data_IF_486271086910
#
_entry.id   IF_486271086910
#
_cell.length_a   1.000
_cell.length_b   1.000
_cell.length_c   1.000
_cell.angle_alpha   90.00
_cell.angle_beta   90.00
_cell.angle_gamma   90.00
#
_symmetry.space_group_name_H-M   'P 1'
#
loop_
_entity.id
_entity.type
_entity.pdbx_description
1 polymer ?
#
# COMPACT_ATOMS: atom_id res chain seq x y z
N UNK A 1 58.66 69.27 53.84
CA UNK A 1 57.82 68.26 52.91
C UNK A 1 57.61 68.00 52.19
N UNK A 2 58.07 66.32 52.13
CA UNK A 2 59.10 65.72 50.62
C UNK A 2 57.67 64.51 50.37
N UNK A 3 57.31 65.05 49.00
CA UNK A 3 56.06 63.95 48.72
C UNK A 3 57.00 62.69 48.09
N UNK A 4 56.98 61.46 48.73
CA UNK A 4 57.38 60.47 47.71
C UNK A 4 56.52 59.77 47.10
N UNK A 5 56.88 59.92 46.00
CA UNK A 5 55.77 59.25 44.47
C UNK A 5 56.50 58.05 44.34
N UNK A 6 55.68 56.75 44.59
CA UNK A 6 55.73 55.75 44.58
C UNK A 6 55.74 54.84 43.54
N UNK A 7 56.29 54.60 42.45
CA UNK A 7 56.18 54.11 41.00
C UNK A 7 55.93 52.74 41.26
N UNK A 8 54.59 52.09 40.42
CA UNK A 8 54.37 51.00 40.84
C UNK A 8 54.33 50.43 38.87
N UNK A 9 55.58 49.12 39.14
CA UNK A 9 55.44 49.04 37.71
C UNK A 9 54.64 47.79 37.53
N UNK A 10 54.10 48.36 36.21
CA UNK A 10 53.03 47.38 35.30
C UNK A 10 53.95 46.28 34.45
N UNK A 11 53.42 44.99 35.36
CA UNK A 11 53.65 44.37 34.62
C UNK A 11 52.81 43.37 33.65
N UNK A 12 53.13 43.98 32.21
CA UNK A 12 52.97 43.54 31.27
C UNK A 12 53.19 41.62 30.97
N UNK A 13 52.22 40.63 31.53
CA UNK A 13 51.81 39.30 31.00
C UNK A 13 51.77 39.14 29.20
N UNK A 14 52.38 38.91 28.92
CA UNK A 14 52.89 38.54 27.57
C UNK A 14 52.16 36.57 27.67
N UNK A 15 50.83 36.81 26.91
CA UNK A 15 50.45 35.33 26.77
C UNK A 15 51.20 35.33 25.70
N UNK A 16 52.00 34.39 25.71
CA UNK A 16 52.48 33.61 24.46
C UNK A 16 51.45 31.99 24.05
N UNK A 17 50.10 32.68 23.70
CA UNK A 17 49.25 31.07 23.24
C UNK A 17 50.34 30.67 22.00
N UNK A 18 50.70 29.29 22.36
CA UNK A 18 51.23 28.35 21.67
C UNK A 18 49.96 27.88 20.69
N UNK A 19 49.67 28.53 19.60
CA UNK A 19 48.85 27.88 19.06
C UNK A 19 49.40 26.52 18.35
N UNK A 20 48.64 25.42 19.12
CA UNK A 20 49.08 24.17 17.79
C UNK A 20 48.91 23.88 16.68
N UNK A 21 49.74 24.21 15.63
CA UNK A 21 49.16 23.80 14.46
C UNK A 21 49.12 22.17 14.25
N UNK A 22 47.68 21.99 14.13
CA UNK A 22 48.02 20.38 14.34
C UNK A 22 48.73 19.98 12.53
N UNK A 23 48.81 18.84 12.31
CA UNK A 23 49.03 18.30 11.32
C UNK A 23 48.74 18.91 10.01
N UNK A 24 48.76 19.20 8.83
CA UNK A 24 48.32 19.56 7.48
C UNK A 24 47.59 17.90 7.48
N UNK A 25 46.28 18.34 7.40
CA UNK A 25 45.61 16.91 6.32
C UNK A 25 45.52 16.83 5.52
N UNK A 26 45.58 15.18 4.80
CA UNK A 26 46.17 15.09 3.82
C UNK A 26 44.93 15.62 2.54
N UNK A 27 45.39 15.65 1.89
CA UNK A 27 44.82 16.55 0.82
C UNK A 27 43.68 15.54 0.31
N UNK A 28 42.64 16.33 0.05
CA UNK A 28 41.39 16.13 -0.10
C UNK A 28 40.97 15.37 -1.28
N UNK A 29 40.86 14.05 -1.67
CA UNK A 29 40.85 12.87 -2.86
C UNK A 29 39.64 13.88 -3.95
N UNK A 30 38.49 14.01 -3.13
CA UNK A 30 36.93 14.17 -3.84
C UNK A 30 36.95 13.86 -4.64
N UNK A 31 36.97 12.29 -4.27
CA UNK A 31 36.50 11.14 -5.17
C UNK A 31 34.76 11.00 -4.68
N UNK A 32 33.76 11.21 -5.39
CA UNK A 32 32.31 10.58 -5.08
C UNK A 32 31.91 9.25 -4.23
N UNK A 33 31.35 8.72 -3.12
CA UNK A 33 30.56 7.51 -3.08
C UNK A 33 30.24 7.30 -3.96
N UNK A 34 30.45 5.51 -3.83
CA UNK A 34 29.74 4.93 -5.07
C UNK A 34 28.49 4.81 -4.99
N UNK A 35 27.94 4.92 -5.95
CA UNK A 35 26.44 4.74 -6.66
C UNK A 35 25.91 3.16 -6.03
N UNK A 36 24.97 3.03 -5.04
CA UNK A 36 24.41 1.58 -4.34
C UNK A 36 23.16 1.33 -4.75
N UNK A 37 22.73 2.18 -5.70
CA UNK A 37 21.07 2.42 -5.62
C UNK A 37 20.54 2.15 -6.73
N UNK A 38 21.33 1.69 -8.33
CA UNK A 38 21.34 1.52 -9.74
C UNK A 38 20.01 0.31 -9.35
N UNK A 39 18.72 1.12 -9.83
CA UNK A 39 17.47 -0.25 -10.60
C UNK A 39 16.87 -0.06 -11.70
N UNK A 40 16.91 -1.22 -12.60
CA UNK A 40 16.32 -0.95 -13.43
C UNK A 40 14.66 -2.03 -14.04
N UNK A 41 13.59 -1.70 -14.08
CA UNK A 41 12.45 -1.75 -14.63
C UNK A 41 12.11 -1.75 -15.85
N UNK A 42 11.61 -2.36 -16.27
CA UNK A 42 10.63 -2.12 -17.45
C UNK A 42 9.22 -1.48 -16.83
N UNK A 43 8.12 -0.95 -17.15
CA UNK A 43 7.02 0.02 -17.38
C UNK A 43 6.66 -0.03 -18.62
N UNK A 44 5.45 -0.95 -19.23
CA UNK A 44 4.94 -0.44 -20.74
C UNK A 44 5.51 -1.14 -21.79
N UNK A 45 5.58 0.40 -22.39
CA UNK A 45 6.74 0.10 -23.21
C UNK A 45 8.27 1.08 -23.31
N UNK A 46 8.72 1.34 -21.96
CA UNK A 46 9.35 1.99 -21.38
C UNK A 46 10.49 1.25 -20.50
N UNK A 47 11.59 1.68 -20.66
CA UNK A 47 12.56 0.77 -19.15
C UNK A 47 13.10 2.37 -18.29
N UNK A 48 12.76 2.24 -16.92
CA UNK A 48 13.05 3.00 -16.04
C UNK A 48 14.19 2.65 -15.20
N UNK A 49 15.04 3.38 -15.43
CA UNK A 49 16.31 3.51 -14.70
C UNK A 49 16.16 4.64 -13.73
N UNK A 50 16.34 4.11 -12.32
CA UNK A 50 16.57 4.86 -11.14
C UNK A 50 17.87 4.47 -10.50
N UNK A 51 18.38 5.55 -9.72
CA UNK A 51 20.08 5.92 -9.16
C UNK A 51 19.97 7.00 -7.84
N UNK A 52 20.58 6.84 -7.07
CA UNK A 52 20.99 8.13 -5.97
C UNK A 52 22.48 8.27 -6.33
N UNK A 53 22.41 9.94 -6.90
CA UNK A 53 23.85 10.61 -6.59
C UNK A 53 24.11 10.71 -5.01
N UNK A 54 25.06 9.99 -4.82
CA UNK A 54 25.50 10.57 -3.58
C UNK A 54 25.67 12.15 -3.16
N UNK A 55 26.04 12.49 -2.13
CA UNK A 55 25.95 13.92 -1.26
C UNK A 55 26.95 14.01 -0.85
N UNK A 56 27.93 12.95 -0.47
CA UNK A 56 29.35 12.95 -0.13
C UNK A 56 30.16 12.40 -0.65
N UNK A 57 31.57 12.56 -0.81
CA UNK A 57 32.59 12.18 -0.97
C UNK A 57 33.47 11.23 0.09
N UNK A 58 33.90 10.11 -0.79
CA UNK A 58 34.86 9.26 0.38
C UNK A 58 35.53 9.77 1.36
N UNK A 59 35.89 11.49 1.54
CA UNK A 59 36.64 11.37 2.84
C UNK A 59 35.69 12.29 3.21
N UNK A 60 34.39 12.06 3.19
CA UNK A 60 32.75 12.53 4.09
C UNK A 60 33.08 14.21 3.70
N UNK A 61 33.44 14.94 2.64
CA UNK A 61 32.76 15.92 2.10
C UNK A 61 31.88 16.67 1.48
N UNK A 62 30.82 17.18 1.29
CA UNK A 62 30.20 17.62 0.65
C UNK A 62 30.50 17.44 -1.38
N UNK A 63 29.60 16.78 -1.92
CA UNK A 63 29.72 16.03 -3.15
C UNK A 63 29.52 17.41 -3.95
N UNK A 64 29.93 17.94 -4.61
CA UNK A 64 29.85 18.90 -6.31
C UNK A 64 29.81 17.91 -7.22
N UNK A 65 28.97 17.29 -7.77
CA UNK A 65 28.51 16.18 -9.01
C UNK A 65 29.64 17.18 -10.18
N UNK A 66 30.02 16.42 -10.90
CA UNK A 66 30.75 16.78 -12.11
C UNK A 66 29.53 16.18 -13.58
N UNK A 67 30.15 14.79 -13.61
CA UNK A 67 29.29 14.37 -14.78
C UNK A 67 28.71 12.54 -14.13
N UNK A 68 28.15 12.26 -14.78
CA UNK A 68 27.20 10.72 -14.97
C UNK A 68 27.48 10.11 -16.14
N UNK A 69 28.06 9.13 -15.76
CA UNK A 69 28.42 8.14 -16.39
C UNK A 69 28.00 6.90 -16.33
N UNK A 70 26.63 6.90 -16.96
CA UNK A 70 25.66 5.42 -17.63
C UNK A 70 25.44 4.62 -18.38
N UNK A 71 26.35 3.79 -18.46
CA UNK A 71 26.44 2.70 -19.66
C UNK A 71 25.06 1.87 -19.27
N UNK A 72 24.68 1.33 -20.69
CA UNK A 72 24.31 0.05 -20.84
C UNK A 72 24.78 -0.92 -21.87
N UNK A 73 25.05 -1.87 -21.96
CA UNK A 73 25.14 -2.73 -23.25
C UNK A 73 24.42 -4.58 -23.07
N UNK A 74 24.43 -5.02 -24.03
CA UNK A 74 23.93 -6.97 -23.91
C UNK A 74 25.04 -7.65 -23.51
N UNK A 75 26.46 -7.43 -23.70
CA UNK A 75 27.27 -8.17 -23.51
C UNK A 75 27.53 -7.64 -21.70
N UNK A 76 27.48 -8.65 -21.21
CA UNK A 76 27.87 -8.73 -19.47
C UNK A 76 29.26 -8.01 -18.95
N UNK A 77 29.82 -7.06 -18.10
CA UNK A 77 30.68 -6.70 -17.54
C UNK A 77 31.38 -7.80 -16.98
N UNK A 78 32.82 -7.83 -17.46
CA UNK A 78 33.85 -8.61 -16.64
C UNK A 78 33.97 -8.31 -15.22
N UNK A 79 34.12 -9.22 -14.01
CA UNK A 79 33.86 -9.36 -12.81
C UNK A 79 35.37 -7.44 -12.30
N UNK A 80 36.19 -7.78 -13.16
CA UNK A 80 37.50 -6.69 -12.85
C UNK A 80 37.73 -5.74 -14.02
N UNK A 81 36.45 -5.34 -14.86
CA UNK A 81 36.74 -4.54 -16.31
C UNK A 81 35.59 -4.27 -16.77
N UNK A 82 34.72 -3.27 -15.76
CA UNK A 82 33.83 -2.32 -16.21
C UNK A 82 34.27 -1.19 -17.08
N UNK A 83 35.97 -0.65 -16.66
CA UNK A 83 36.54 0.34 -17.58
C UNK A 83 36.82 -0.07 -18.95
N UNK A 84 36.92 -1.54 -18.97
CA UNK A 84 37.06 -1.56 -20.58
C UNK A 84 35.61 -1.94 -21.27
N UNK A 85 34.66 -2.27 -20.41
CA UNK A 85 33.07 -2.93 -20.78
C UNK A 85 32.69 -1.26 -21.09
N UNK A 86 32.49 -0.36 -20.33
CA UNK A 86 32.16 0.98 -20.88
C UNK A 86 33.20 2.06 -21.74
N UNK A 87 34.04 1.23 -22.44
CA UNK A 87 34.08 2.01 -23.39
C UNK A 87 33.65 1.44 -24.68
N UNK A 88 32.73 -0.06 -24.69
CA UNK A 88 32.12 -0.34 -25.75
C UNK A 88 29.86 -0.62 -25.66
N UNK A 89 30.03 0.19 -24.06
CA UNK A 89 28.68 0.25 -23.93
C UNK A 89 27.86 1.46 -24.72
N UNK A 90 26.44 1.37 -24.34
CA UNK A 90 25.88 2.84 -24.78
C UNK A 90 25.79 3.57 -23.91
N UNK A 91 26.30 4.93 -23.95
CA UNK A 91 26.02 5.84 -22.92
C UNK A 91 24.76 6.11 -22.93
N UNK A 92 23.92 6.46 -21.73
CA UNK A 92 22.59 7.11 -21.69
C UNK A 92 23.09 8.58 -20.62
N UNK A 93 22.90 9.65 -21.39
CA UNK A 93 22.73 11.18 -20.58
C UNK A 93 22.36 11.07 -19.49
N UNK A 94 22.83 11.78 -18.71
CA UNK A 94 21.86 12.51 -17.39
C UNK A 94 22.37 14.05 -17.54
N UNK A 95 21.49 14.81 -17.79
CA UNK A 95 21.29 16.15 -17.36
C UNK A 95 21.60 16.97 -16.07
N UNK A 96 22.45 18.13 -15.69
CA UNK A 96 22.64 18.62 -14.78
C UNK A 96 22.61 18.19 -13.74
N UNK A 97 23.86 16.93 -13.24
CA UNK A 97 23.49 15.85 -11.95
C UNK A 97 23.84 16.92 -11.06
N UNK A 98 22.84 16.43 -10.13
CA UNK A 98 23.01 17.40 -9.19
C UNK A 98 22.78 15.67 -7.23
N UNK A 99 23.15 15.89 -6.45
CA UNK A 99 22.66 15.27 -5.02
C UNK A 99 21.53 14.66 -5.29
N UNK A 100 21.12 13.54 -4.82
CA UNK A 100 19.90 13.28 -4.93
C UNK A 100 19.44 12.09 -5.63
N UNK A 101 18.12 11.65 -5.83
CA UNK A 101 17.19 10.29 -6.81
C UNK A 101 17.58 11.21 -8.12
N UNK A 102 17.72 10.11 -9.25
CA UNK A 102 17.58 10.42 -10.43
C UNK A 102 16.42 8.89 -11.24
N UNK A 103 15.91 9.69 -11.90
CA UNK A 103 14.59 8.80 -12.48
C UNK A 103 15.18 8.94 -14.31
N UNK A 104 15.05 8.38 -15.22
CA UNK A 104 15.39 8.15 -16.61
C UNK A 104 14.43 7.04 -17.01
N UNK A 105 13.70 8.20 -17.54
CA UNK A 105 12.38 6.81 -18.27
C UNK A 105 13.06 6.84 -19.83
N UNK A 106 13.16 5.67 -20.98
CA UNK A 106 13.61 5.87 -22.06
C UNK A 106 12.64 4.54 -22.53
N UNK A 107 12.23 4.89 -23.88
CA UNK A 107 11.82 3.27 -24.58
C UNK A 107 12.62 2.49 -24.58
N UNK A 108 11.80 1.46 -24.69
CA UNK A 108 12.25 -0.22 -24.58
C UNK A 108 12.56 -0.47 -26.11
N UNK A 109 11.91 -0.38 -26.71
CA UNK A 109 12.04 -0.56 -28.60
C UNK A 109 13.31 -1.59 -28.84
N UNK A 110 14.64 -0.82 -29.05
CA UNK A 110 16.29 -1.25 -29.61
C UNK A 110 16.34 -2.24 -28.19
N UNK A 111 15.91 -2.29 -27.30
CA UNK A 111 16.21 -3.45 -26.32
C UNK A 111 15.36 -4.59 -26.01
N UNK A 112 14.01 -4.72 -26.39
CA UNK A 112 13.44 -5.45 -26.27
C UNK A 112 13.63 -6.62 -27.14
N UNK A 113 13.49 -7.83 -26.09
CA UNK A 113 14.03 -9.18 -26.66
C UNK A 113 15.91 -9.10 -26.38
N UNK A 114 16.59 -8.55 -25.73
CA UNK A 114 18.25 -8.50 -25.07
C UNK A 114 17.68 -8.13 -23.43
N UNK A 115 18.62 -8.97 -23.33
CA UNK A 115 19.33 -8.90 -21.52
C UNK A 115 20.53 -7.52 -21.87
N UNK A 116 19.75 -6.60 -21.00
CA UNK A 116 20.54 -5.35 -20.83
C UNK A 116 21.71 -5.16 -19.31
N UNK A 117 22.19 -4.75 -19.69
CA UNK A 117 23.18 -4.83 -18.40
C UNK A 117 24.03 -3.32 -18.36
N UNK A 118 23.63 -2.87 -17.28
CA UNK A 118 23.63 -1.14 -16.58
C UNK A 118 23.95 -1.21 -15.66
N UNK A 119 25.27 -0.02 -15.67
CA UNK A 119 26.51 0.65 -14.82
C UNK A 119 26.21 1.92 -14.32
N UNK A 120 26.50 2.55 -13.46
CA UNK A 120 26.85 3.85 -13.19
C UNK A 120 27.79 4.23 -12.13
N UNK A 121 28.63 5.63 -12.87
CA UNK A 121 29.52 6.54 -11.82
C UNK A 121 29.22 7.44 -11.88
N UNK A 122 30.18 8.22 -11.07
CA UNK A 122 29.69 9.58 -10.61
C UNK A 122 31.11 10.49 -10.59
N UNK A 123 31.20 11.16 -11.26
CA UNK A 123 32.79 12.43 -11.25
C UNK A 123 32.12 13.64 -10.27
N UNK A 124 33.35 14.02 -9.16
CA UNK A 124 33.24 15.06 -8.71
C UNK A 124 33.47 16.39 -9.33
N UNK A 125 33.49 17.70 -9.55
CA UNK A 125 33.86 18.51 -10.33
C UNK A 125 35.07 19.10 -10.05
N UNK A 126 36.19 18.24 -9.97
CA UNK A 126 37.46 18.06 -9.86
C UNK A 126 37.70 17.11 -10.56
N UNK A 127 36.69 16.55 -11.59
CA UNK A 127 37.08 15.33 -12.93
C UNK A 127 37.91 13.68 -11.96
N UNK A 128 37.38 13.49 -10.43
CA UNK A 128 37.67 12.48 -9.87
C UNK A 128 35.85 11.75 -10.25
N UNK A 129 36.22 10.31 -10.41
CA UNK A 129 35.24 9.17 -10.68
C UNK A 129 35.18 8.32 -9.46
N UNK A 130 33.72 8.13 -9.01
CA UNK A 130 33.92 7.24 -7.99
C UNK A 130 34.32 5.70 -8.60
N UNK A 131 34.17 4.82 -7.71
CA UNK A 131 33.30 3.07 -8.67
C UNK A 131 32.39 3.02 -9.02
N UNK A 132 32.32 2.15 -10.01
CA UNK A 132 31.28 1.61 -10.46
C UNK A 132 30.30 1.38 -9.36
N UNK A 133 29.21 1.12 -10.01
CA UNK A 133 28.18 0.74 -8.80
C UNK A 133 27.61 -0.95 -9.46
N UNK A 134 27.47 -1.61 -8.38
CA UNK A 134 27.40 -3.04 -9.08
C UNK A 134 26.22 -2.79 -10.12
N UNK A 135 26.70 -3.79 -11.64
CA UNK A 135 25.39 -3.65 -12.46
C UNK A 135 24.28 -4.45 -11.94
N UNK A 136 23.24 -3.61 -12.51
CA UNK A 136 22.05 -4.18 -12.78
C UNK A 136 21.67 -4.53 -14.15
N UNK A 137 20.43 -5.42 -13.88
CA UNK A 137 20.26 -6.71 -15.14
C UNK A 137 18.86 -6.35 -15.58
N UNK A 138 18.31 -6.54 -16.88
CA UNK A 138 17.09 -6.02 -16.91
C UNK A 138 17.19 -6.97 -18.26
N UNK A 139 16.70 -7.78 -18.49
CA UNK A 139 15.49 -8.90 -19.44
C UNK A 139 14.72 -8.11 -20.01
N UNK A 140 14.63 -7.41 -21.19
CA UNK A 140 13.57 -6.53 -21.58
C UNK A 140 12.88 -7.33 -22.69
N UNK A 141 11.25 -7.93 -22.25
CA UNK A 141 10.65 -8.29 -23.03
C UNK A 141 9.64 -7.47 -24.23
N UNK A 142 8.71 -7.99 -24.48
CA UNK A 142 7.80 -6.80 -25.18
C UNK A 142 6.27 -6.70 -24.31
N UNK A 143 5.81 -5.25 -24.40
CA UNK A 143 4.95 -4.77 -23.64
C UNK A 143 3.83 -5.41 -23.18
N UNK A 144 3.85 -5.58 -21.63
CA UNK A 144 2.56 -6.28 -20.85
C UNK A 144 1.41 -5.39 -21.19
N UNK A 145 0.12 -5.69 -21.66
CA UNK A 145 -0.59 -4.91 -21.59
C UNK A 145 -1.61 -5.14 -20.22
N UNK A 146 -1.88 -4.08 -20.02
CA UNK A 146 -2.93 -3.77 -19.14
C UNK A 146 -3.99 -4.83 -18.48
N UNK A 147 -4.49 -5.43 -17.98
CA UNK A 147 -5.62 -5.62 -17.50
C UNK A 147 -6.89 -4.81 -17.93
N UNK A 148 -8.00 -5.15 -19.38
CA UNK A 148 -9.08 -4.43 -19.64
C UNK A 148 -10.05 -4.79 -18.82
N UNK A 149 -11.34 -5.00 -18.98
CA UNK A 149 -12.92 -5.01 -18.23
C UNK A 149 -12.76 -5.71 -16.94
N UNK A 150 -12.43 -4.69 -16.02
CA UNK A 150 -11.92 -4.77 -14.79
C UNK A 150 -13.30 -4.92 -14.41
N UNK A 151 -14.21 -5.88 -13.56
CA UNK A 151 -15.24 -5.62 -13.01
C UNK A 151 -15.22 -5.49 -11.16
N UNK A 152 -16.15 -4.20 -10.86
CA UNK A 152 -15.90 -4.39 -9.24
C UNK A 152 -17.82 -5.03 -8.86
N UNK A 153 -17.28 -5.68 -7.67
CA UNK A 153 -18.84 -5.93 -6.97
C UNK A 153 -18.82 -5.90 -5.69
N UNK A 154 -19.69 -5.31 -5.07
CA UNK A 154 -20.04 -5.15 -3.53
C UNK A 154 -20.31 -6.36 -3.24
N UNK A 155 -19.45 -6.66 -2.01
CA UNK A 155 -19.81 -8.03 -1.30
C UNK A 155 -20.07 -7.74 -0.27
N UNK A 156 -20.30 -8.58 1.04
CA UNK A 156 -20.31 -8.35 2.86
C UNK A 156 -19.30 -8.29 3.45
N UNK A 157 -18.14 -8.67 2.68
CA UNK A 157 -16.80 -8.09 2.86
C UNK A 157 -15.82 -7.43 2.51
N UNK A 158 -16.48 -6.43 1.52
CA UNK A 158 -15.77 -5.28 0.84
C UNK A 158 -16.47 -5.12 -0.87
N UNK A 159 -14.86 -4.77 -1.31
CA UNK A 159 -15.57 -4.89 -2.58
C UNK A 159 -14.03 -6.13 -3.21
N UNK A 160 -14.95 -6.84 -4.61
CA UNK A 160 -14.27 -8.13 -4.77
C UNK A 160 -13.94 -7.25 -6.38
N UNK A 161 -12.85 -7.18 -6.63
CA UNK A 161 -12.27 -6.77 -8.31
C UNK A 161 -12.24 -8.30 -8.81
N UNK A 162 -12.65 -8.28 -10.20
CA UNK A 162 -12.37 -9.29 -11.34
C UNK A 162 -11.95 -8.98 -12.60
N UNK A 163 -10.92 -9.40 -12.90
CA UNK A 163 -10.37 -8.86 -14.78
C UNK A 163 -10.49 -10.34 -15.21
N UNK A 164 -9.82 -10.10 -16.65
CA UNK A 164 -10.05 -11.89 -17.56
C UNK A 164 -8.13 -12.30 -16.84
N UNK A 165 -9.00 -13.32 -16.75
CA UNK A 165 -7.27 -14.35 -16.69
C UNK A 165 -6.23 -13.96 -18.45
N UNK A 166 -5.05 -13.85 -18.16
CA UNK A 166 -4.28 -14.10 -18.82
C UNK A 166 -4.06 -15.58 -19.49
N UNK A 167 -3.48 -15.76 -20.90
CA UNK A 167 -3.16 -16.87 -21.27
C UNK A 167 -2.77 -17.92 -20.53
N UNK A 168 -3.38 -18.93 -20.11
CA UNK A 168 -2.19 -20.00 -19.22
C UNK A 168 -0.67 -20.01 -19.64
N UNK A 169 0.17 -20.23 -18.66
CA UNK A 169 1.59 -20.36 -18.57
C UNK A 169 2.22 -19.45 -18.92
N UNK A 170 1.85 -18.24 -18.80
CA UNK A 170 2.91 -16.84 -19.10
C UNK A 170 3.74 -16.24 -17.83
N UNK A 171 2.88 -16.32 -16.64
CA UNK A 171 3.71 -16.82 -15.13
C UNK A 171 3.71 -14.81 -14.84
N UNK A 172 2.21 -14.56 -15.05
CA UNK A 172 2.10 -13.19 -14.85
C UNK A 172 1.96 -13.37 -13.55
N UNK A 173 1.52 -12.47 -13.01
CA UNK A 173 0.96 -11.82 -11.15
C UNK A 173 0.74 -10.38 -11.48
N UNK A 174 -0.47 -9.72 -10.53
CA UNK A 174 -1.25 -8.68 -10.83
C UNK A 174 -0.82 -7.76 -9.34
N UNK A 175 -0.79 -6.68 -9.71
CA UNK A 175 -0.93 -5.44 -9.07
C UNK A 175 -2.17 -4.87 -8.60
N UNK A 176 -2.32 -4.87 -7.49
CA UNK A 176 -3.80 -3.53 -7.17
C UNK A 176 -3.47 -2.41 -6.97
N UNK A 177 -4.23 -1.13 -7.38
CA UNK A 177 -3.61 -0.15 -7.03
C UNK A 177 -5.22 0.56 -6.90
N UNK A 178 -5.17 1.36 -5.29
CA UNK A 178 -6.25 1.83 -4.97
C UNK A 178 -6.01 3.47 -4.68
N UNK A 179 -7.04 4.14 -4.74
CA UNK A 179 -7.06 5.92 -4.43
C UNK A 179 -8.66 5.41 -3.24
N UNK A 180 -8.00 5.80 -2.35
CA UNK A 180 -9.28 5.89 -1.05
C UNK A 180 -9.68 7.17 -1.03
N UNK A 181 -10.77 7.46 0.14
CA UNK A 181 -11.41 8.92 0.15
C UNK A 181 -10.37 9.87 0.22
N UNK A 182 -9.33 9.83 1.28
CA UNK A 182 -8.17 10.71 2.03
C UNK A 182 -6.65 10.02 1.56
N UNK A 183 -6.90 9.19 0.27
CA UNK A 183 -5.38 8.55 0.30
C UNK A 183 -4.88 9.49 -1.26
N UNK A 184 -3.67 9.04 -1.50
CA UNK A 184 -2.75 9.34 -2.60
C UNK A 184 -3.25 7.97 -2.97
N UNK A 185 -2.71 7.40 -4.48
CA UNK A 185 -2.92 6.32 -5.31
C UNK A 185 -1.58 5.67 -4.89
N UNK A 186 -1.95 4.40 -3.97
CA UNK A 186 -1.39 3.79 -3.89
C UNK A 186 -1.21 1.96 -4.22
N UNK A 187 -0.18 1.15 -3.92
CA UNK A 187 -0.64 -0.22 -4.47
C UNK A 187 -1.12 -0.99 -3.23
N UNK A 188 -2.43 -1.32 -3.22
CA UNK A 188 -2.68 -2.31 -2.16
C UNK A 188 -2.69 -3.82 -1.96
N UNK A 189 -2.38 -4.28 -2.96
CA UNK A 189 -2.19 -5.36 -3.41
C UNK A 189 -0.83 -5.99 -4.38
N UNK A 190 0.34 -6.46 -3.97
CA UNK A 190 1.29 -7.13 -5.03
C UNK A 190 1.18 -8.65 -5.11
N UNK A 191 1.71 -9.04 -6.65
CA UNK A 191 1.77 -10.26 -6.65
C UNK A 191 0.54 -11.07 -6.27
N UNK A 192 -0.87 -10.78 -7.12
CA UNK A 192 -1.65 -11.77 -6.87
C UNK A 192 -1.52 -12.12 -8.23
N UNK A 193 -1.94 -13.99 -8.21
CA UNK A 193 -1.48 -14.66 -8.79
C UNK A 193 -2.89 -15.20 -9.55
N UNK A 194 -4.26 -14.64 -8.71
CA UNK A 194 -5.54 -14.69 -9.44
C UNK A 194 -6.08 -13.77 -10.30
N UNK A 195 -7.14 -13.91 -11.01
CA UNK A 195 -7.48 -12.52 -12.26
C UNK A 195 -8.79 -12.34 -10.98
N UNK A 196 -8.72 -12.28 -9.75
CA UNK A 196 -9.49 -11.72 -8.95
C UNK A 196 -9.25 -11.66 -7.37
N UNK A 197 -9.46 -10.28 -6.82
CA UNK A 197 -8.67 -9.73 -5.47
C UNK A 197 -10.45 -9.11 -4.65
N UNK A 198 -9.87 -8.97 -3.16
CA UNK A 198 -10.88 -8.51 -2.10
C UNK A 198 -10.65 -7.33 -1.30
N UNK A 199 -10.95 -6.45 -1.42
CA UNK A 199 -10.56 -4.97 -0.83
C UNK A 199 -11.43 -5.33 0.29
N UNK A 200 -11.06 -5.84 1.69
CA UNK A 200 -11.62 -6.12 2.70
C UNK A 200 -11.59 -4.75 3.88
N UNK A 201 -10.77 -3.81 3.25
CA UNK A 201 -10.16 -2.97 4.09
C UNK A 201 -11.27 -1.28 3.56
N UNK A 202 -12.44 -1.59 3.10
CA UNK A 202 -13.40 -0.63 2.26
C UNK A 202 -14.22 -0.52 4.03
N UNK A 203 -14.91 1.39 3.84
CA UNK A 203 -15.55 1.48 4.41
C UNK A 203 -16.64 1.76 3.70
N UNK A 204 -18.16 0.66 4.11
CA UNK A 204 -19.47 1.49 3.27
C UNK A 204 -19.64 2.81 3.23
N UNK A 205 -20.16 3.55 2.08
CA UNK A 205 -20.42 4.60 2.04
C UNK A 205 -19.01 5.54 1.63
N UNK A 206 -18.15 4.88 1.12
CA UNK A 206 -17.19 6.00 1.30
C UNK A 206 -16.63 5.92 -0.38
N UNK A 207 -16.28 6.60 -1.45
CA UNK A 207 -15.87 6.49 -2.82
C UNK A 207 -14.35 5.80 -3.00
N UNK A 208 -14.02 4.86 -3.50
CA UNK A 208 -12.52 4.21 -3.91
C UNK A 208 -12.94 3.88 -5.69
N UNK A 209 -11.19 4.60 -6.18
CA UNK A 209 -10.84 3.37 -7.44
C UNK A 209 -10.01 3.37 -7.82
N UNK A 210 -9.86 2.34 -8.19
CA UNK A 210 -9.25 1.07 -8.74
C UNK A 210 -8.52 0.75 -10.11
N UNK A 211 -7.12 0.15 -10.24
CA UNK A 211 -6.72 0.04 -11.37
C UNK A 211 -5.73 -1.40 -11.20
N UNK A 212 -5.42 -1.61 -12.03
CA UNK A 212 -4.95 -3.02 -12.25
C UNK A 212 -3.55 -3.12 -13.07
N UNK A 213 -2.49 -3.47 -12.71
CA UNK A 213 -1.47 -3.76 -13.66
C UNK A 213 -1.32 -4.99 -13.91
N UNK A 214 -0.76 -5.58 -14.55
CA UNK A 214 0.15 -7.06 -15.52
C UNK A 214 1.74 -6.77 -14.77
N UNK A 215 2.25 -7.89 -13.90
CA UNK A 215 3.37 -7.91 -13.19
C UNK A 215 3.70 -9.38 -14.02
N UNK A 216 5.48 -9.20 -14.31
CA UNK A 216 5.70 -10.28 -14.43
C UNK A 216 7.24 -10.10 -14.17
N UNK A 217 7.73 -10.60 -12.83
CA UNK A 217 8.99 -10.98 -12.49
C UNK A 217 9.74 -12.44 -12.36
N UNK A 218 10.72 -12.42 -12.82
CA UNK A 218 11.11 -14.00 -13.16
C UNK A 218 12.83 -13.77 -13.62
N UNK A 219 13.82 -13.96 -12.62
CA UNK A 219 15.10 -13.73 -12.84
C UNK A 219 15.32 -12.52 -13.36
N UNK A 220 16.05 -11.92 -14.62
CA UNK A 220 16.64 -11.23 -15.03
C UNK A 220 15.25 -9.81 -15.37
N UNK A 221 14.16 -10.72 -15.44
CA UNK A 221 12.68 -10.06 -15.71
C UNK A 221 12.17 -9.22 -14.93
N UNK A 222 11.86 -7.96 -14.50
CA UNK A 222 11.01 -7.05 -14.01
C UNK A 222 10.35 -6.12 -14.85
N UNK A 223 9.14 -6.80 -15.31
CA UNK A 223 7.93 -5.74 -16.24
C UNK A 223 6.79 -5.64 -15.34
N UNK A 224 6.43 -4.46 -15.64
CA UNK A 224 4.71 -3.83 -15.32
C UNK A 224 4.20 -3.54 -16.84
N UNK A 225 3.06 -3.73 -16.88
CA UNK A 225 2.18 -2.98 -17.84
C UNK A 225 2.04 -1.70 -17.45
N UNK A 226 1.43 -1.28 -17.80
CA UNK A 226 0.81 0.26 -17.46
C UNK A 226 -0.54 0.31 -16.79
N UNK A 227 -0.84 1.10 -16.11
CA UNK A 227 -1.62 0.56 -15.18
C UNK A 227 -3.27 0.70 -16.52
N UNK A 228 -4.20 -0.09 -15.89
CA UNK A 228 -5.53 -0.16 -16.43
C UNK A 228 -6.27 1.32 -16.03
N UNK A 229 -7.53 1.19 -17.14
CA UNK A 229 -8.06 2.33 -16.49
C UNK A 229 -8.75 1.96 -14.89
N UNK A 230 -8.68 3.37 -14.30
CA UNK A 230 -9.39 3.41 -12.82
C UNK A 230 -11.19 3.44 -13.48
N UNK A 231 -11.74 2.47 -12.31
CA UNK A 231 -12.78 1.75 -11.88
C UNK A 231 -13.33 2.36 -10.54
N UNK A 232 -14.22 3.28 -10.80
CA UNK A 232 -15.01 3.70 -8.79
C UNK A 232 -15.87 3.09 -8.62
N UNK A 233 -16.13 2.79 -7.67
CA UNK A 233 -16.91 2.03 -6.41
C UNK A 233 -16.88 2.94 -5.48
N UNK A 234 -18.46 2.73 -4.87
CA UNK A 234 -18.96 3.66 -3.20
C UNK A 234 -19.99 2.17 -2.64
N UNK A 235 -18.91 1.66 -2.06
CA UNK A 235 -19.45 0.12 -1.95
C UNK A 235 -20.72 0.97 -0.70
N UNK A 236 -22.53 0.11 -1.05
CA UNK A 236 -23.17 0.32 -0.04
C UNK A 236 -23.63 -1.03 0.38
N UNK A 237 -23.83 -0.58 1.68
CA UNK A 237 -24.06 -1.97 2.32
C UNK A 237 -25.61 -2.47 2.57
N UNK A 238 -26.04 -3.24 1.54
CA UNK A 238 -27.20 -4.28 1.65
C UNK A 238 -27.66 -5.53 1.68
N UNK A 239 -26.25 -5.92 2.94
CA UNK A 239 -26.07 -7.54 3.45
C UNK A 239 -26.65 -7.80 4.60
N UNK A 240 -28.04 -7.76 4.68
CA UNK A 240 -28.66 -8.29 6.36
C UNK A 240 -28.29 -9.23 6.99
N UNK A 241 -28.38 -9.01 8.11
CA UNK A 241 -27.78 -9.92 9.36
C UNK A 241 -28.38 -11.12 8.75
N UNK A 242 -27.52 -12.39 9.30
CA UNK A 242 -28.53 -13.55 9.63
C UNK A 242 -29.34 -13.73 10.19
N UNK A 243 -30.21 -14.44 10.00
CA UNK A 243 -31.80 -14.54 10.66
C UNK A 243 -31.09 -15.35 12.20
N UNK A 244 -32.09 -14.94 13.46
CA UNK A 244 -31.94 -15.07 14.74
C UNK A 244 -32.24 -16.82 14.72
N UNK A 245 -31.60 -17.88 15.52
CA UNK A 245 -31.44 -18.97 15.53
C UNK A 245 -32.09 -19.15 17.37
N UNK A 246 -32.69 -20.25 17.06
CA UNK A 246 -32.97 -20.96 18.90
C UNK A 246 -34.33 -20.10 19.52
N UNK A 247 -35.42 -19.61 18.83
CA UNK A 247 -35.87 -18.99 19.08
C UNK A 247 -37.17 -19.85 20.02
N UNK A 248 -36.96 -19.55 21.12
CA UNK A 248 -38.05 -20.32 22.09
C UNK A 248 -39.36 -19.10 22.42
N UNK A 249 -40.35 -19.41 23.16
CA UNK A 249 -41.17 -18.65 23.74
C UNK A 249 -42.12 -19.73 24.77
N UNK A 250 -42.24 -19.13 26.09
CA UNK A 250 -42.35 -19.72 27.39
C UNK A 250 -43.55 -19.20 28.25
N UNK A 251 -45.12 -19.94 28.22
CA UNK A 251 -46.21 -18.84 28.47
C UNK A 251 -45.58 -18.85 30.36
N UNK A 252 -45.37 -17.76 30.81
CA UNK A 252 -45.42 -17.29 32.20
C UNK A 252 -46.83 -16.87 32.66
N UNK A 253 -47.55 -16.64 33.92
CA UNK A 253 -48.12 -16.11 34.38
C UNK A 253 -48.58 -14.42 34.12
N UNK A 254 -49.54 -14.62 33.25
CA UNK A 254 -49.86 -13.17 32.33
C UNK A 254 -48.75 -12.69 31.61
N UNK A 255 -47.24 -13.75 31.08
CA UNK A 255 -46.21 -13.08 30.46
C UNK A 255 -45.97 -14.34 29.68
N UNK A 256 -45.67 -14.11 28.02
CA UNK A 256 -44.40 -14.62 27.51
C UNK A 256 -43.22 -14.81 27.67
N UNK A 257 -42.36 -15.39 28.23
CA UNK A 257 -41.17 -15.23 28.12
C UNK A 257 -40.21 -15.48 26.53
N UNK A 258 -39.26 -14.94 26.19
CA UNK A 258 -38.76 -14.98 24.84
C UNK A 258 -37.46 -14.75 24.97
N UNK A 259 -36.90 -16.23 23.99
CA UNK A 259 -35.21 -16.02 24.23
C UNK A 259 -34.61 -16.66 22.95
N UNK A 260 -33.73 -16.23 22.40
CA UNK A 260 -32.87 -16.60 20.76
C UNK A 260 -31.80 -16.61 21.43
N UNK A 261 -30.84 -17.28 20.11
CA UNK A 261 -29.30 -16.90 20.15
C UNK A 261 -29.08 -15.69 19.67
N UNK A 262 -28.09 -15.42 19.95
CA UNK A 262 -26.98 -14.01 19.78
C UNK A 262 -26.82 -13.83 18.30
N UNK A 263 -27.00 -13.12 17.63
CA UNK A 263 -26.37 -13.38 15.92
C UNK A 263 -24.59 -12.68 16.17
N UNK A 264 -24.12 -13.09 15.39
CA UNK A 264 -22.59 -13.04 15.03
C UNK A 264 -22.71 -12.05 14.91
N UNK A 265 -23.44 -11.10 14.06
CA UNK A 265 -23.11 -10.21 12.88
C UNK A 265 -22.50 -8.86 14.18
N UNK A 266 -21.14 -8.45 13.43
CA UNK A 266 -20.69 -7.16 14.18
C UNK A 266 -20.91 -5.76 14.42
N UNK A 267 -21.76 -5.56 13.30
CA UNK A 267 -22.94 -4.69 12.89
C UNK A 267 -24.04 -4.63 13.39
N UNK A 268 -24.81 -5.52 14.04
CA UNK A 268 -26.33 -6.01 14.73
C UNK A 268 -26.37 -4.51 15.03
N UNK A 269 -27.14 -3.84 14.63
CA UNK A 269 -28.14 -2.58 15.55
C UNK A 269 -29.05 -3.47 16.71
N UNK A 270 -29.86 -4.37 16.14
CA UNK A 270 -30.24 -5.50 17.50
C UNK A 270 -31.32 -6.05 16.47
N UNK A 271 -32.46 -6.87 17.18
CA UNK A 271 -33.66 -7.20 17.34
C UNK A 271 -34.84 -6.86 16.99
N UNK A 272 -35.88 -7.17 15.78
CA UNK A 272 -37.06 -7.14 15.77
C UNK A 272 -37.76 -8.15 16.11
N UNK A 273 -38.60 -7.88 16.97
CA UNK A 273 -39.93 -9.59 17.02
C UNK A 273 -41.27 -8.45 16.77
N UNK A 274 -42.03 -10.13 16.06
CA UNK A 274 -43.32 -9.75 15.69
C UNK A 274 -44.23 -10.74 16.15
N UNK A 275 -45.32 -10.47 16.63
CA UNK A 275 -46.27 -10.99 17.05
C UNK A 275 -47.17 -11.36 16.16
N UNK A 276 -48.19 -12.16 16.38
CA UNK A 276 -49.57 -12.67 16.49
C UNK A 276 -50.31 -13.21 16.93
N UNK A 277 -51.90 -12.68 16.81
CA UNK A 277 -52.86 -13.18 17.95
C UNK A 277 -53.81 -14.29 17.26
N UNK A 278 -54.15 -15.32 17.53
CA UNK A 278 -55.05 -16.19 17.05
C UNK A 278 -55.03 -16.19 15.29
N UNK A 279 -54.17 -16.47 14.74
CA UNK A 279 -53.48 -16.56 13.93
C UNK A 279 -53.76 -15.72 12.35
N UNK A 280 -53.78 -14.22 13.45
CA UNK A 280 -53.86 -12.82 12.29
C UNK A 280 -52.19 -12.72 11.89
N UNK A 281 -52.18 -11.59 11.00
CA UNK A 281 -50.54 -11.24 10.32
C UNK A 281 -49.76 -11.13 11.71
N UNK A 282 -48.93 -11.77 11.46
CA UNK A 282 -47.55 -11.00 12.07
C UNK A 282 -46.91 -10.03 12.04
N UNK A 283 -47.22 -8.57 12.89
CA UNK A 283 -46.73 -7.86 13.24
C UNK A 283 -45.71 -7.20 14.16
N UNK A 284 -44.74 -5.93 13.79
CA UNK A 284 -43.87 -5.64 14.84
C UNK A 284 -44.30 -5.13 16.13
N UNK A 285 -43.54 -5.94 17.17
CA UNK A 285 -43.89 -5.17 18.61
C UNK A 285 -42.36 -4.60 19.13
N UNK A 286 -43.30 -3.41 19.39
CA UNK A 286 -42.02 -2.05 19.71
C UNK A 286 -41.08 -1.84 18.92
N UNK A 287 -40.10 -1.25 19.78
CA UNK A 287 -38.92 -1.05 18.96
C UNK A 287 -37.95 -2.14 18.87
N UNK A 288 -36.81 -2.20 18.60
CA UNK A 288 -35.62 -2.75 18.59
C UNK A 288 -34.95 -2.90 19.77
N UNK A 289 -35.18 -4.48 20.46
CA UNK A 289 -34.21 -4.82 20.98
C UNK A 289 -33.30 -5.21 21.19
N UNK A 290 -32.38 -4.88 21.73
CA UNK A 290 -30.48 -4.98 21.74
C UNK A 290 -30.37 -6.52 22.53
N UNK A 291 -30.76 -6.97 23.41
CA UNK A 291 -30.75 -8.17 24.33
C UNK A 291 -31.24 -9.20 23.53
N UNK A 292 -31.04 -10.76 23.51
CA UNK A 292 -31.72 -12.02 22.95
C UNK A 292 -32.84 -12.73 23.39
N UNK A 293 -33.42 -11.33 24.24
CA UNK A 293 -34.37 -12.01 25.20
C UNK A 293 -35.95 -10.91 25.30
N UNK A 294 -36.95 -11.57 25.45
CA UNK A 294 -37.96 -10.16 25.73
C UNK A 294 -39.03 -10.91 26.32
N UNK A 295 -39.70 -10.16 27.25
CA UNK A 295 -40.81 -10.75 28.16
C UNK A 295 -42.07 -9.76 27.46
N UNK A 296 -43.28 -10.00 27.12
CA UNK A 296 -43.85 -9.69 26.24
C UNK A 296 -45.61 -10.05 27.59
N UNK A 297 -45.94 -8.38 28.16
CA UNK A 297 -46.97 -8.78 29.27
C UNK A 297 -48.08 -7.89 28.76
N UNK A 298 -48.18 -7.81 27.33
CA UNK A 298 -49.45 -7.87 26.84
C UNK A 298 -50.20 -8.79 26.00
N UNK A 299 -50.94 -9.69 26.84
CA UNK A 299 -50.73 -10.81 26.90
C UNK A 299 -52.19 -10.99 27.77
N UNK A 300 -53.58 -12.17 26.98
CA UNK A 300 -54.57 -12.75 28.14
C UNK A 300 -54.22 -14.01 27.94
N UNK A 301 -54.75 -14.89 29.27
CA UNK A 301 -54.76 -16.48 29.21
C UNK A 301 -55.85 -16.79 28.23
N UNK A 302 -55.42 -17.91 27.67
CA UNK A 302 -56.39 -18.74 26.94
C UNK A 302 -55.84 -17.93 24.78
N UNK A 303 -54.82 -16.86 24.90
CA UNK A 303 -54.78 -16.32 23.46
C UNK A 303 -53.27 -17.39 23.03
N UNK A 304 -53.35 -17.72 21.61
CA UNK A 304 -52.80 -18.43 20.85
C UNK A 304 -52.08 -17.49 20.52
N UNK A 305 -50.53 -17.32 20.24
CA UNK A 305 -49.88 -16.74 20.02
C UNK A 305 -48.32 -17.00 19.16
N UNK A 306 -48.23 -16.40 18.26
CA UNK A 306 -46.62 -16.43 17.30
C UNK A 306 -46.48 -15.57 17.33
N UNK A 307 -44.87 -15.68 17.16
CA UNK A 307 -43.77 -14.78 17.60
C UNK A 307 -42.52 -15.00 16.61
N UNK A 308 -41.94 -14.32 15.84
CA UNK A 308 -40.94 -14.28 15.36
C UNK A 308 -39.78 -13.21 15.59
N UNK A 309 -38.40 -13.70 15.05
CA UNK A 309 -37.56 -12.58 15.25
C UNK A 309 -36.70 -12.25 14.60
N UNK A 310 -36.31 -11.25 13.65
CA UNK A 310 -35.71 -10.62 12.73
C UNK A 310 -34.42 -10.05 13.15
N UNK A 311 -33.28 -10.28 12.89
CA UNK A 311 -31.96 -9.19 13.11
C UNK A 311 -31.41 -8.02 12.10
N UNK A 312 -31.78 -7.39 13.03
CA UNK A 312 -31.12 -5.62 11.56
C UNK A 312 -30.01 -5.03 12.19
N UNK A 313 -29.32 -4.62 11.07
CA UNK A 313 -27.94 -4.05 11.31
C UNK A 313 -27.83 -2.07 11.53
N UNK A 314 -26.62 -1.70 11.75
CA UNK A 314 -26.95 -0.29 11.97
C UNK A 314 -27.08 0.62 10.33
N UNK A 315 -26.98 -0.28 9.49
CA UNK A 315 -27.64 0.65 8.10
C UNK A 315 -28.86 0.39 7.59
N UNK A 316 -30.03 -0.57 8.62
CA UNK A 316 -31.54 -0.75 8.72
C UNK A 316 -31.69 -2.06 8.09
N UNK A 317 -30.73 -2.70 7.22
CA UNK A 317 -30.61 -4.05 7.04
C UNK A 317 -31.48 -5.27 7.43
N UNK A 318 -32.56 -5.78 7.42
CA UNK A 318 -33.22 -7.08 8.15
C UNK A 318 -33.18 -8.26 7.60
N UNK A 319 -33.12 -8.80 8.20
CA UNK A 319 -32.62 -10.66 7.64
C UNK A 319 -33.77 -11.07 7.51
N UNK A 320 -34.10 -12.08 6.81
CA UNK A 320 -35.01 -12.88 6.48
C UNK A 320 -35.89 -13.27 7.99
N UNK A 321 -37.06 -13.69 7.30
CA UNK A 321 -37.78 -14.02 8.76
C UNK A 321 -38.17 -15.15 8.68
N UNK A 322 -37.29 -16.21 9.86
CA UNK A 322 -37.75 -17.51 10.28
C UNK A 322 -38.91 -17.84 10.31
N UNK A 323 -39.20 -19.42 11.17
CA UNK A 323 -40.76 -19.76 11.11
C UNK A 323 -41.11 -19.34 12.61
N UNK A 324 -42.04 -19.16 12.36
CA UNK A 324 -42.64 -18.70 13.90
C UNK A 324 -42.88 -19.51 14.87
N UNK A 325 -42.50 -19.25 16.11
CA UNK A 325 -42.92 -20.20 17.13
C UNK A 325 -44.34 -19.77 17.65
N UNK A 326 -45.13 -20.83 18.25
CA UNK A 326 -46.31 -20.69 18.61
C UNK A 326 -46.90 -20.99 19.74
N UNK A 327 -46.95 -20.37 21.04
CA UNK A 327 -47.70 -20.35 22.27
C UNK A 327 -49.02 -20.28 22.74
N UNK A 328 -49.20 -21.17 23.51
CA UNK A 328 -50.96 -20.68 24.44
C UNK A 328 -50.19 -20.41 25.54
N UNK A 329 -51.13 -19.04 25.89
CA UNK A 329 -51.11 -17.98 27.48
C UNK A 329 -51.96 -18.82 28.39
N UNK A 330 -50.99 -19.18 29.51
CA UNK A 330 -51.54 -20.26 31.03
C UNK A 330 -52.28 -18.75 31.56
#
# INVERSE_FOLDING_TARGET
>A
MSESRVLLPVFCLILAGCAYVGEPLPPALNIPERVTSLRVSQQGAAVEIGFTIPDLTTDGLGLKPGAVQLCASELAPPPDGLDAWARQCEQIPVDSPQPGAVRISRPAGAWTGKQMHLAVRVSSHKGRWSEWSEPAMLAVIPSLEPPERIQLEVVKEGVRLRWPAPPAGQGYSFRVWRIGPNEQQSSVAGAVESAEWLDQTVEFGKTYRYAVQAVRQSGAIDAASELSAFHESVPVDTFPPAAPTGLTAIAGLGSVELAWDRSPDRDLAGYRLYRSVGGAELRPLGDLIASPSYSDRDVAPGQVLRYLVTAVDVRGNESARPDPVEVTVR
#
